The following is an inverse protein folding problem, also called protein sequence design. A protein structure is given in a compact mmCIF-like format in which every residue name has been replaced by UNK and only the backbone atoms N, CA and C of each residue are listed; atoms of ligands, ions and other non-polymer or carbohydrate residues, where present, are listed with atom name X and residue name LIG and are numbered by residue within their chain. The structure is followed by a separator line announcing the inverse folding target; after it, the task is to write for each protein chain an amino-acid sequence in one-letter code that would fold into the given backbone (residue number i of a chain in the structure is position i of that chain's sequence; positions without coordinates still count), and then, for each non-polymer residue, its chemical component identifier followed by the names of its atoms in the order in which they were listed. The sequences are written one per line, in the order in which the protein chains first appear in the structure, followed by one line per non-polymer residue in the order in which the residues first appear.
data_IF_895557551946
#
_entry.id   IF_895557551946
#
_cell.length_a   1.000
_cell.length_b   1.000
_cell.length_c   1.000
_cell.angle_alpha   90.00
_cell.angle_beta   90.00
_cell.angle_gamma   90.00
#
_symmetry.space_group_name_H-M   'P 1'
#
loop_
_entity.id
_entity.type
_entity.pdbx_description
1 polymer ?
#
# COMPACT_ATOMS: atom_id res chain seq x y z
N UNK A 1 38.16 58.46 -12.24
CA UNK A 1 38.54 57.41 -13.01
C UNK A 1 38.73 56.33 -11.91
N UNK A 2 37.91 56.07 -11.37
CA UNK A 2 38.24 55.24 -9.83
C UNK A 2 37.46 53.60 -10.61
N UNK A 3 36.50 53.69 -11.09
CA UNK A 3 35.77 52.56 -11.74
C UNK A 3 36.11 51.71 -12.87
N UNK A 4 36.81 51.71 -13.92
CA UNK A 4 37.67 50.67 -14.67
C UNK A 4 38.47 49.91 -14.70
N UNK A 5 39.22 50.15 -12.58
CA UNK A 5 40.00 49.25 -12.29
C UNK A 5 39.73 47.88 -11.61
N UNK A 6 38.25 47.74 -11.17
CA UNK A 6 38.10 46.72 -10.31
C UNK A 6 37.32 45.53 -11.21
N UNK A 7 36.65 45.91 -12.56
CA UNK A 7 36.05 45.35 -13.56
C UNK A 7 37.17 44.37 -14.61
N UNK A 8 38.46 44.45 -14.52
CA UNK A 8 39.75 43.86 -14.92
C UNK A 8 40.45 42.53 -14.06
N UNK A 9 40.05 42.79 -12.63
CA UNK A 9 40.37 42.00 -11.62
C UNK A 9 39.64 40.54 -11.46
N UNK A 10 38.12 40.99 -11.91
CA UNK A 10 37.21 39.47 -12.24
C UNK A 10 37.03 38.91 -13.03
N UNK A 11 37.55 39.31 -14.37
CA UNK A 11 38.14 38.51 -15.56
C UNK A 11 38.82 37.36 -15.36
N UNK A 12 40.45 38.06 -15.08
CA UNK A 12 41.40 37.30 -14.63
C UNK A 12 41.29 36.04 -13.52
N UNK A 13 40.29 35.90 -12.69
CA UNK A 13 39.82 34.51 -11.94
C UNK A 13 38.47 33.74 -12.90
N UNK A 14 38.40 34.02 -13.62
CA UNK A 14 37.56 32.93 -14.41
C UNK A 14 38.21 32.22 -15.03
N UNK A 15 39.05 32.67 -16.05
CA UNK A 15 40.26 32.00 -17.22
C UNK A 15 41.24 30.92 -16.67
N UNK A 16 41.42 31.17 -15.36
CA UNK A 16 42.10 29.95 -14.80
C UNK A 16 41.91 28.90 -14.04
N UNK A 17 40.17 28.66 -14.26
CA UNK A 17 39.44 27.54 -13.35
C UNK A 17 39.39 26.40 -14.73
N UNK A 18 39.52 26.88 -16.06
CA UNK A 18 38.71 26.05 -17.10
C UNK A 18 39.95 25.37 -17.91
N UNK A 19 41.54 25.44 -17.04
CA UNK A 19 42.74 24.64 -17.80
C UNK A 19 43.02 23.45 -16.57
N UNK A 20 42.49 22.69 -15.63
CA UNK A 20 42.86 22.31 -14.59
C UNK A 20 41.78 21.25 -14.70
N UNK A 21 41.93 20.15 -15.70
CA UNK A 21 41.11 18.53 -15.65
C UNK A 21 41.09 18.20 -16.75
N UNK A 22 42.59 17.73 -17.30
CA UNK A 22 42.96 17.14 -18.38
C UNK A 22 44.22 16.17 -18.02
N UNK A 23 44.27 15.17 -17.30
CA UNK A 23 45.07 14.22 -17.65
C UNK A 23 45.09 13.28 -16.32
N UNK A 24 44.53 12.16 -16.65
CA UNK A 24 44.96 11.23 -16.42
C UNK A 24 43.78 9.95 -17.03
N UNK A 25 44.05 9.46 -18.47
CA UNK A 25 43.20 8.50 -18.80
C UNK A 25 43.55 7.21 -18.39
N UNK A 26 43.14 6.58 -17.13
CA UNK A 26 43.29 5.49 -16.64
C UNK A 26 41.83 4.44 -16.85
N UNK A 27 42.04 4.00 -18.40
CA UNK A 27 41.36 2.55 -18.61
C UNK A 27 39.96 2.31 -17.87
N UNK A 28 39.05 2.71 -16.90
CA UNK A 28 37.90 2.20 -16.09
C UNK A 28 37.03 1.42 -17.11
N UNK A 29 37.20 0.71 -17.37
CA UNK A 29 36.31 -0.53 -17.88
C UNK A 29 35.90 -0.31 -16.91
N UNK A 30 33.97 -0.29 -16.46
CA UNK A 30 33.66 -0.42 -15.71
C UNK A 30 33.18 -2.09 -15.61
N UNK A 31 34.15 -2.63 -14.77
CA UNK A 31 33.92 -4.38 -14.88
C UNK A 31 32.24 -4.70 -14.59
N UNK A 32 31.49 -4.88 -15.71
CA UNK A 32 29.83 -5.25 -14.81
C UNK A 32 30.14 -6.06 -13.97
N UNK A 33 29.80 -5.58 -12.81
CA UNK A 33 29.18 -6.61 -11.60
C UNK A 33 28.04 -7.19 -12.28
N UNK A 34 28.29 -8.49 -12.91
CA UNK A 34 27.27 -9.75 -12.72
C UNK A 34 26.79 -9.69 -11.37
N UNK A 35 25.68 -8.73 -10.73
CA UNK A 35 24.22 -9.30 -9.67
C UNK A 35 24.56 -10.66 -10.94
N UNK A 36 25.21 -11.86 -9.51
CA UNK A 36 24.04 -13.22 -9.93
C UNK A 36 22.72 -13.25 -9.51
N UNK A 37 22.15 -13.34 -10.71
CA UNK A 37 20.51 -13.29 -10.40
C UNK A 37 20.58 -14.81 -10.02
N UNK A 38 20.09 -14.86 -9.07
CA UNK A 38 19.40 -16.12 -8.68
C UNK A 38 18.09 -16.89 -9.54
N UNK A 39 18.46 -17.88 -10.27
CA UNK A 39 17.84 -18.27 -10.72
C UNK A 39 16.72 -19.38 -10.84
N UNK A 40 17.12 -19.81 -8.84
CA UNK A 40 16.60 -21.15 -8.79
C UNK A 40 15.15 -21.27 -8.67
N UNK A 41 14.82 -20.38 -8.86
CA UNK A 41 13.31 -19.99 -8.65
C UNK A 41 12.22 -19.44 -9.48
N UNK A 42 13.00 -19.32 -11.27
CA UNK A 42 12.14 -18.91 -11.95
C UNK A 42 11.46 -19.94 -13.28
N UNK A 43 10.42 -19.38 -13.85
CA UNK A 43 9.32 -20.47 -14.52
C UNK A 43 9.84 -19.84 -15.75
N UNK A 44 9.43 -20.65 -16.63
CA UNK A 44 9.34 -20.40 -18.17
C UNK A 44 8.01 -20.32 -18.60
N UNK A 45 7.73 -18.98 -19.41
CA UNK A 45 6.90 -18.48 -20.14
C UNK A 45 7.54 -18.54 -21.63
N UNK A 46 6.84 -19.48 -22.43
CA UNK A 46 6.98 -19.51 -23.84
C UNK A 46 8.78 -19.54 -23.94
N UNK A 47 9.42 -19.87 -23.15
CA UNK A 47 11.17 -20.09 -23.02
C UNK A 47 11.75 -19.46 -22.67
N UNK A 48 10.89 -18.08 -22.20
CA UNK A 48 11.48 -17.06 -21.60
C UNK A 48 11.60 -17.31 -19.68
N UNK A 49 12.58 -17.10 -18.96
CA UNK A 49 12.78 -17.09 -17.53
C UNK A 49 12.11 -15.84 -17.33
N UNK A 50 11.18 -16.18 -16.17
CA UNK A 50 9.86 -15.48 -15.52
C UNK A 50 10.26 -15.62 -13.95
N UNK A 51 10.16 -14.51 -13.60
CA UNK A 51 10.01 -14.26 -12.23
C UNK A 51 8.61 -14.49 -11.84
N UNK A 52 7.83 -15.51 -12.19
CA UNK A 52 6.39 -15.32 -11.67
C UNK A 52 5.66 -15.17 -10.81
N UNK A 53 5.34 -13.79 -11.04
CA UNK A 53 4.31 -12.88 -9.49
C UNK A 53 3.09 -13.26 -9.80
N UNK A 54 2.14 -13.46 -10.67
CA UNK A 54 0.86 -13.68 -10.74
C UNK A 54 0.11 -15.21 -10.22
N UNK A 55 -1.03 -15.42 -9.74
CA UNK A 55 -1.16 -16.87 -9.28
C UNK A 55 -1.70 -17.57 -10.55
N UNK A 56 -2.25 -17.24 -11.69
CA UNK A 56 -2.33 -17.98 -12.73
C UNK A 56 -1.03 -19.43 -13.11
N UNK A 57 -1.85 -19.76 -13.04
CA UNK A 57 -0.72 -21.61 -13.43
C UNK A 57 -0.24 -20.51 -14.61
N UNK A 58 1.26 -21.31 -14.68
CA UNK A 58 2.30 -21.35 -16.43
C UNK A 58 1.38 -21.69 -16.80
N UNK A 59 1.01 -23.32 -17.08
CA UNK A 59 0.82 -24.44 -17.89
C UNK A 59 -0.88 -23.62 -18.46
N UNK A 60 -1.97 -22.88 -17.66
CA UNK A 60 -3.25 -22.14 -18.18
C UNK A 60 -2.65 -20.78 -19.30
N UNK A 61 -1.59 -20.06 -18.68
CA UNK A 61 -0.96 -18.95 -19.95
C UNK A 61 -0.61 -19.57 -20.81
N UNK A 62 0.01 -20.53 -21.29
CA UNK A 62 0.30 -21.34 -22.54
C UNK A 62 -0.54 -21.91 -23.02
N UNK A 63 -1.86 -22.01 -22.85
CA UNK A 63 -2.52 -22.11 -23.48
C UNK A 63 -3.33 -20.75 -24.33
N UNK A 64 -3.42 -21.14 -25.72
CA UNK A 64 -3.70 -19.66 -26.93
C UNK A 64 -4.74 -19.12 -26.66
N UNK A 65 -6.20 -20.16 -25.73
CA UNK A 65 -7.33 -19.89 -25.62
C UNK A 65 -7.41 -18.93 -24.54
N UNK A 66 -6.45 -18.36 -23.93
CA UNK A 66 -6.18 -17.98 -22.52
C UNK A 66 -5.94 -16.25 -22.96
N UNK A 67 -5.83 -15.97 -23.83
CA UNK A 67 -5.89 -14.52 -25.04
C UNK A 67 -7.44 -14.37 -24.93
N UNK A 68 -8.53 -15.03 -24.77
CA UNK A 68 -9.39 -14.41 -24.75
C UNK A 68 -10.38 -14.69 -23.43
N UNK A 69 -10.78 -13.46 -22.89
CA UNK A 69 -11.34 -13.26 -21.42
C UNK A 69 -12.39 -13.99 -21.51
N UNK A 70 -13.51 -14.02 -22.58
CA UNK A 70 -14.67 -14.76 -22.39
C UNK A 70 -14.15 -16.63 -22.07
N UNK A 71 -13.38 -17.03 -22.68
CA UNK A 71 -12.64 -18.13 -22.11
C UNK A 71 -12.41 -18.64 -20.74
N UNK A 72 -11.20 -17.46 -20.53
CA UNK A 72 -10.83 -17.10 -19.25
C UNK A 72 -12.15 -17.21 -17.80
N UNK A 73 -12.86 -16.07 -18.33
CA UNK A 73 -14.22 -15.92 -17.62
C UNK A 73 -14.84 -17.38 -17.00
N UNK A 74 -14.85 -18.35 -18.64
CA UNK A 74 -16.31 -19.44 -18.52
C UNK A 74 -15.00 -20.42 -17.77
N UNK A 75 -13.56 -20.70 -17.81
CA UNK A 75 -13.19 -21.49 -16.95
C UNK A 75 -13.14 -20.98 -15.40
N UNK A 76 -13.35 -19.72 -15.14
CA UNK A 76 -13.29 -19.09 -13.26
C UNK A 76 -14.51 -19.87 -12.95
N UNK A 77 -15.32 -19.30 -13.96
CA UNK A 77 -17.21 -19.95 -13.32
C UNK A 77 -17.43 -21.50 -12.94
N UNK A 78 -16.58 -22.24 -14.03
CA UNK A 78 -16.51 -23.88 -13.59
C UNK A 78 -15.62 -24.09 -12.40
N UNK A 79 -14.24 -23.80 -12.19
CA UNK A 79 -13.47 -23.35 -10.94
C UNK A 79 -14.27 -23.17 -9.85
N UNK A 80 -15.12 -21.82 -10.01
CA UNK A 80 -16.43 -21.46 -8.88
C UNK A 80 -17.32 -22.22 -8.95
N UNK A 81 -17.99 -23.25 -9.57
CA UNK A 81 -19.08 -24.25 -9.80
C UNK A 81 -20.50 -23.20 -9.86
N UNK A 82 -19.93 -21.75 -10.21
CA UNK A 82 -21.49 -21.32 -10.81
C UNK A 82 -22.04 -21.90 -12.07
N UNK A 83 -23.30 -22.35 -11.82
CA UNK A 83 -23.99 -23.19 -12.72
C UNK A 83 -24.59 -22.34 -13.84
N UNK A 84 -24.46 -22.88 -15.03
CA UNK A 84 -24.92 -21.88 -16.45
C UNK A 84 -26.57 -21.95 -16.52
N UNK A 85 -27.05 -20.94 -16.99
CA UNK A 85 -28.51 -20.02 -17.19
C UNK A 85 -28.06 -20.98 -18.69
N UNK A 86 -29.53 -21.60 -18.93
CA UNK A 86 -29.44 -22.28 -20.35
C UNK A 86 -29.77 -21.05 -21.04
N UNK A 87 -29.01 -21.36 -22.05
CA UNK A 87 -29.23 -20.65 -23.84
C UNK A 87 -29.90 -19.12 -23.25
N UNK A 88 -29.22 -18.08 -23.27
CA UNK A 88 -29.14 -16.67 -23.39
C UNK A 88 -28.00 -15.95 -24.21
N UNK A 89 -27.55 -14.75 -24.76
CA UNK A 89 -26.56 -14.70 -24.86
C UNK A 89 -26.34 -13.97 -23.91
N UNK A 90 -25.25 -13.71 -23.22
CA UNK A 90 -24.56 -13.91 -22.09
C UNK A 90 -24.00 -12.09 -22.15
N UNK A 91 -24.92 -11.16 -21.34
CA UNK A 91 -24.70 -9.46 -21.26
C UNK A 91 -23.35 -9.80 -20.43
N UNK A 92 -22.09 -9.05 -20.78
CA UNK A 92 -21.29 -8.73 -19.65
C UNK A 92 -21.96 -7.39 -19.03
N UNK A 93 -21.94 -7.31 -17.48
CA UNK A 93 -22.11 -6.17 -16.95
C UNK A 93 -20.58 -5.24 -17.24
N UNK A 94 -20.85 -4.11 -17.79
CA UNK A 94 -20.06 -3.29 -18.47
C UNK A 94 -19.21 -2.39 -16.99
N UNK A 95 -19.86 -2.31 -16.33
CA UNK A 95 -19.27 -1.37 -14.84
C UNK A 95 -18.59 -2.09 -13.99
N UNK A 96 -19.12 -3.24 -14.18
CA UNK A 96 -18.59 -4.37 -13.28
C UNK A 96 -17.16 -4.86 -13.63
N UNK A 97 -16.99 -5.17 -14.71
CA UNK A 97 -16.11 -5.41 -15.75
C UNK A 97 -15.02 -4.35 -15.84
N UNK A 98 -15.42 -2.69 -15.88
CA UNK A 98 -14.46 -1.63 -15.51
C UNK A 98 -13.99 -1.70 -14.59
N UNK A 99 -14.90 -1.70 -13.64
CA UNK A 99 -14.53 -1.71 -12.19
C UNK A 99 -13.11 -2.84 -12.06
N UNK A 100 -13.84 -3.84 -11.88
CA UNK A 100 -12.22 -5.13 -12.19
C UNK A 100 -11.41 -4.79 -13.10
N UNK A 101 -11.62 -4.13 -14.41
CA UNK A 101 -9.96 -3.38 -14.41
C UNK A 101 -9.40 -2.62 -14.54
N UNK A 102 -9.89 -1.86 -13.98
CA UNK A 102 -9.54 -0.68 -13.16
C UNK A 102 -8.40 -0.66 -12.38
N UNK A 103 -9.20 -1.55 -11.18
CA UNK A 103 -8.77 -2.43 -9.93
C UNK A 103 -7.24 -3.38 -10.30
N UNK A 104 -7.24 -3.77 -11.23
CA UNK A 104 -6.32 -5.17 -12.12
C UNK A 104 -5.10 -4.12 -12.95
N UNK A 105 -4.98 -2.90 -13.38
CA UNK A 105 -4.54 -2.29 -14.17
C UNK A 105 -2.98 -1.51 -13.26
N UNK A 106 -3.33 -1.42 -12.30
CA UNK A 106 -2.59 -1.10 -11.29
C UNK A 106 -0.96 -2.11 -11.08
N UNK A 107 -1.38 -3.26 -11.54
CA UNK A 107 -0.40 -4.42 -11.33
C UNK A 107 0.51 -4.84 -12.39
N UNK A 108 0.14 -4.12 -13.38
CA UNK A 108 0.93 -4.34 -14.57
C UNK A 108 1.18 -3.18 -15.33
N UNK A 109 2.95 -3.40 -16.22
CA UNK A 109 3.44 -2.55 -16.72
C UNK A 109 3.10 -0.95 -17.18
N UNK A 110 1.55 -0.93 -17.50
CA UNK A 110 0.90 -0.04 -18.45
C UNK A 110 -0.02 0.45 -17.07
N UNK A 111 0.70 1.55 -16.97
CA UNK A 111 -0.06 3.12 -15.92
C UNK A 111 -0.04 4.05 -16.45
N UNK A 112 -1.18 4.70 -16.19
CA UNK A 112 -1.58 6.44 -16.35
C UNK A 112 -0.07 7.23 -16.92
N UNK A 113 1.17 7.19 -16.09
CA UNK A 113 2.08 7.88 -15.79
C UNK A 113 3.12 7.26 -17.08
N UNK A 114 2.79 6.45 -17.62
CA UNK A 114 3.79 5.75 -18.69
C UNK A 114 4.03 4.01 -18.65
N UNK A 115 4.86 3.75 -19.63
CA UNK A 115 5.02 2.36 -19.42
C UNK A 115 6.40 1.93 -18.22
N UNK A 116 5.99 1.53 -17.29
CA UNK A 116 7.24 0.36 -16.31
C UNK A 116 7.96 -0.51 -16.42
N UNK A 117 9.28 0.45 -17.24
CA UNK A 117 10.37 -0.74 -17.26
C UNK A 117 11.08 -1.25 -16.42
N UNK A 118 11.12 -0.96 -15.09
CA UNK A 118 11.52 -1.29 -13.81
C UNK A 118 10.84 -2.33 -13.25
N UNK A 119 9.30 -2.60 -13.44
CA UNK A 119 8.50 -3.77 -13.55
C UNK A 119 8.43 -4.90 -14.48
N UNK A 120 8.81 -4.42 -15.26
CA UNK A 120 9.43 -5.95 -16.32
C UNK A 120 10.47 -6.05 -16.44
N UNK A 121 11.80 -5.26 -15.80
CA UNK A 121 12.92 -6.21 -15.63
C UNK A 121 12.85 -6.76 -14.32
N UNK A 122 12.17 -6.70 -13.67
CA UNK A 122 12.15 -7.42 -12.54
C UNK A 122 11.37 -8.81 -12.31
N UNK A 123 10.35 -8.74 -13.54
CA UNK A 123 9.56 -9.82 -14.05
C UNK A 123 10.22 -10.76 -14.82
N UNK A 124 11.01 -10.41 -15.58
CA UNK A 124 12.41 -10.72 -16.46
C UNK A 124 13.99 -10.41 -16.49
N UNK A 125 14.20 -11.09 -15.30
CA UNK A 125 15.69 -10.69 -14.58
C UNK A 125 16.87 -10.94 -15.21
N UNK A 126 16.53 -11.97 -16.53
CA UNK A 126 16.89 -12.57 -17.32
C UNK A 126 17.76 -11.56 -18.54
N UNK A 127 16.71 -10.72 -18.88
CA UNK A 127 16.76 -9.80 -20.22
C UNK A 127 17.43 -8.50 -20.35
N UNK A 128 18.41 -8.35 -20.78
CA UNK A 128 18.66 -6.80 -20.98
C UNK A 128 17.06 -6.13 -21.63
N UNK A 129 17.80 -4.68 -21.80
CA UNK A 129 16.59 -3.97 -22.61
C UNK A 129 16.13 -3.83 -23.66
N UNK A 130 17.40 -4.34 -24.77
CA UNK A 130 17.15 -4.56 -25.55
C UNK A 130 16.41 -5.97 -26.22
N UNK A 131 16.79 -7.21 -25.20
CA UNK A 131 16.17 -8.40 -25.54
C UNK A 131 14.46 -7.90 -24.71
N UNK A 132 14.15 -7.39 -23.86
CA UNK A 132 13.03 -7.04 -23.41
C UNK A 132 12.39 -6.56 -24.55
N UNK A 133 13.04 -5.35 -25.31
CA UNK A 133 12.31 -5.05 -27.08
C UNK A 133 11.91 -5.88 -27.63
N UNK A 134 13.03 -6.57 -28.32
CA UNK A 134 13.06 -7.79 -29.13
C UNK A 134 12.02 -9.11 -28.45
N UNK A 135 12.05 -9.17 -27.45
CA UNK A 135 10.60 -10.26 -26.57
C UNK A 135 9.62 -9.45 -26.54
N UNK A 136 9.14 -7.97 -26.66
CA UNK A 136 7.96 -7.55 -26.83
C UNK A 136 6.44 -8.00 -26.57
N UNK A 137 6.66 -9.21 -27.92
CA UNK A 137 5.30 -9.44 -28.07
C UNK A 137 4.59 -10.70 -26.76
N UNK A 138 6.20 -11.44 -26.47
CA UNK A 138 5.83 -12.51 -25.57
C UNK A 138 5.67 -11.56 -24.12
N UNK A 139 6.31 -10.93 -24.02
CA UNK A 139 6.37 -10.49 -22.72
C UNK A 139 5.26 -9.64 -22.42
N UNK A 140 4.29 -8.89 -23.69
CA UNK A 140 2.91 -8.41 -23.33
C UNK A 140 1.78 -9.75 -23.37
N UNK A 141 2.04 -10.72 -24.42
CA UNK A 141 1.35 -11.81 -24.42
C UNK A 141 1.15 -12.04 -22.95
N UNK A 142 2.00 -12.03 -22.20
CA UNK A 142 2.19 -12.99 -20.23
C UNK A 142 1.54 -12.12 -19.94
N UNK A 143 1.69 -10.59 -19.91
CA UNK A 143 0.96 -9.61 -18.87
C UNK A 143 -0.12 -9.85 -19.48
N UNK A 144 -1.07 -9.49 -20.82
CA UNK A 144 -2.55 -9.64 -21.19
C UNK A 144 -3.46 -10.94 -21.11
N UNK A 145 -2.94 -12.02 -21.18
CA UNK A 145 -3.24 -13.27 -20.25
C UNK A 145 -3.52 -13.76 -18.52
N UNK A 146 -2.44 -12.69 -17.70
CA UNK A 146 -2.13 -12.83 -16.38
C UNK A 146 -3.34 -11.56 -15.87
N UNK A 147 -3.61 -10.63 -17.01
CA UNK A 147 -4.66 -9.51 -16.95
C UNK A 147 -6.28 -9.92 -17.02
N UNK A 148 -6.27 -10.85 -17.66
CA UNK A 148 -7.84 -11.93 -18.23
C UNK A 148 -7.82 -12.55 -16.92
N UNK A 149 -7.01 -13.34 -16.83
CA UNK A 149 -7.60 -14.21 -15.14
C UNK A 149 -7.56 -13.22 -14.12
N UNK A 150 -6.77 -12.21 -13.95
CA UNK A 150 -7.10 -11.26 -12.83
C UNK A 150 -8.70 -10.47 -12.72
N UNK A 151 -8.95 -9.88 -13.78
CA UNK A 151 -10.14 -9.52 -14.33
C UNK A 151 -11.22 -10.20 -13.99
N UNK A 152 -10.89 -11.47 -14.66
CA UNK A 152 -11.92 -12.53 -14.43
C UNK A 152 -12.39 -12.87 -12.92
N UNK A 153 -11.37 -13.38 -12.18
CA UNK A 153 -11.14 -13.99 -11.14
C UNK A 153 -12.45 -12.71 -10.25
N UNK A 154 -11.88 -11.07 -10.84
CA UNK A 154 -12.40 -10.24 -9.72
C UNK A 154 -14.11 -9.73 -10.21
N UNK A 155 -13.95 -10.28 -11.59
CA UNK A 155 -16.12 -9.89 -12.18
C UNK A 155 -16.79 -10.67 -11.35
N UNK A 156 -15.82 -12.18 -10.80
CA UNK A 156 -17.02 -12.97 -10.28
C UNK A 156 -17.28 -12.84 -8.80
N UNK A 157 -16.61 -11.59 -8.46
CA UNK A 157 -17.02 -11.36 -7.35
C UNK A 157 -18.31 -10.70 -6.88
N UNK A 158 -19.30 -11.70 -6.34
CA UNK A 158 -20.90 -10.62 -6.18
C UNK A 158 -20.70 -9.89 -5.19
N UNK A 159 -20.49 -8.66 -4.98
CA UNK A 159 -20.87 -8.24 -3.46
C UNK A 159 -22.55 -8.24 -3.42
N UNK A 160 -22.93 -9.08 -2.73
CA UNK A 160 -24.48 -8.88 -1.88
C UNK A 160 -24.12 -7.71 -0.99
N UNK A 161 -24.28 -6.56 -1.00
CA UNK A 161 -24.54 -5.56 -0.37
C UNK A 161 -25.16 -6.10 1.22
N UNK A 162 -25.90 -7.06 1.27
CA UNK A 162 -26.74 -7.58 2.63
C UNK A 162 -26.81 -8.92 2.62
N UNK A 163 -25.51 -9.53 3.36
CA UNK A 163 -25.85 -10.92 3.81
C UNK A 163 -24.98 -11.17 4.50
N UNK A 164 -24.95 -11.82 5.90
CA UNK A 164 -24.06 -12.40 6.93
C UNK A 164 -24.27 -13.54 6.59
N UNK A 165 -22.68 -14.22 5.78
CA UNK A 165 -22.54 -15.63 5.86
C UNK A 165 -21.64 -16.40 6.27
N UNK A 166 -22.41 -16.78 7.47
CA UNK A 166 -21.92 -18.08 7.60
C UNK A 166 -21.98 -19.40 7.06
N UNK A 167 -20.87 -19.85 6.35
CA UNK A 167 -20.76 -21.01 5.71
C UNK A 167 -19.76 -21.63 5.39
N UNK A 168 -19.20 -22.79 5.73
CA UNK A 168 -17.92 -23.26 5.30
C UNK A 168 -18.37 -24.20 3.80
N UNK A 169 -17.28 -23.77 2.82
CA UNK A 169 -17.45 -24.85 1.47
C UNK A 169 -16.68 -24.23 0.91
N UNK A 170 -15.28 -25.21 0.41
CA UNK A 170 -14.18 -25.47 -0.28
C UNK A 170 -14.20 -24.14 -1.14
N UNK A 171 -13.66 -22.89 -1.04
CA UNK A 171 -13.18 -21.84 -1.95
C UNK A 171 -11.39 -21.12 -1.61
N UNK A 172 -11.36 -21.87 -2.75
CA UNK A 172 -9.54 -21.86 -3.24
C UNK A 172 -9.52 -20.32 -4.34
N UNK A 173 -9.38 -19.33 -3.80
CA UNK A 173 -9.03 -18.20 -5.04
C UNK A 173 -7.23 -17.93 -4.78
N UNK A 174 -6.51 -17.86 -5.43
CA UNK A 174 -5.48 -16.77 -5.06
C UNK A 174 -5.31 -15.30 -5.60
N UNK A 175 -5.78 -14.56 -5.07
CA UNK A 175 -5.64 -13.61 -5.41
C UNK A 175 -3.48 -12.96 -6.06
N UNK A 176 -3.59 -11.94 -6.58
CA UNK A 176 -1.94 -11.14 -6.86
C UNK A 176 -1.43 -11.06 -5.76
N UNK A 177 -0.33 -11.52 -5.75
CA UNK A 177 0.67 -11.46 -4.58
C UNK A 177 1.19 -9.60 -3.79
N UNK A 178 0.86 -9.58 -2.52
CA UNK A 178 0.48 -8.44 -1.86
C UNK A 178 2.30 -7.94 -1.82
N UNK A 179 2.36 -6.62 -2.22
CA UNK A 179 3.42 -6.04 -2.10
C UNK A 179 4.14 -6.57 -0.60
N UNK A 180 5.61 -6.59 -0.98
CA UNK A 180 6.59 -7.29 -0.01
C UNK A 180 6.75 -6.27 1.00
N UNK A 181 6.23 -6.74 2.24
CA UNK A 181 7.05 -6.53 3.29
C UNK A 181 8.58 -6.36 3.90
N UNK A 182 9.09 -4.76 3.51
CA UNK A 182 10.27 -4.81 3.95
C UNK A 182 10.54 -4.19 5.17
N UNK A 183 10.40 -4.87 6.22
CA UNK A 183 10.71 -4.80 7.52
C UNK A 183 12.25 -4.05 7.66
N UNK A 184 12.05 -2.87 8.22
CA UNK A 184 13.15 -1.61 8.57
C UNK A 184 13.86 -2.10 9.86
N UNK A 185 12.90 -2.39 10.98
CA UNK A 185 13.51 -2.84 11.97
C UNK A 185 14.72 -3.76 12.04
N UNK A 186 15.44 -2.90 13.17
CA UNK A 186 16.91 -4.00 13.22
C UNK A 186 17.08 -4.76 14.20
N UNK A 187 17.43 -6.09 14.42
CA UNK A 187 17.68 -7.04 15.52
C UNK A 187 17.68 -6.56 17.02
N UNK A 188 16.52 -6.71 17.55
CA UNK A 188 16.94 -6.15 19.21
C UNK A 188 16.19 -4.85 19.21
N UNK A 189 15.98 -4.20 18.51
CA UNK A 189 15.48 -2.28 18.28
C UNK A 189 13.56 -2.96 18.71
N UNK A 190 12.92 -2.15 19.29
CA UNK A 190 11.72 -1.79 19.12
C UNK A 190 10.84 -1.24 18.19
N UNK A 191 9.70 -1.00 18.07
CA UNK A 191 9.00 -0.45 16.82
C UNK A 191 9.20 0.97 17.13
N UNK A 192 8.96 1.86 18.39
CA UNK A 192 9.14 2.78 18.18
C UNK A 192 10.65 3.35 18.09
N UNK A 193 11.92 2.78 18.44
CA UNK A 193 13.05 2.96 18.24
C UNK A 193 13.07 2.82 16.84
N UNK A 194 13.20 1.91 15.80
CA UNK A 194 12.89 2.03 14.60
C UNK A 194 12.04 3.10 13.69
N UNK A 195 10.83 3.71 14.43
CA UNK A 195 10.44 4.54 13.55
C UNK A 195 10.46 5.88 14.02
N UNK A 196 11.32 6.55 15.35
CA UNK A 196 12.14 7.97 15.44
C UNK A 196 13.39 7.65 14.27
N UNK A 197 14.16 6.53 14.31
CA UNK A 197 15.70 6.31 13.64
C UNK A 197 15.18 6.67 12.18
N UNK A 198 13.75 6.24 11.69
CA UNK A 198 13.62 6.29 10.06
C UNK A 198 13.25 7.77 9.79
N UNK A 199 12.81 7.88 10.78
CA UNK A 199 11.77 9.68 10.69
C UNK A 199 13.25 10.55 10.74
N UNK A 200 14.00 9.94 11.71
CA UNK A 200 15.62 11.25 11.84
C UNK A 200 14.61 12.17 12.84
N UNK A 201 13.72 11.66 13.90
CA UNK A 201 13.43 12.36 15.09
C UNK A 201 14.10 11.85 16.26
N UNK A 202 14.50 13.12 16.67
CA UNK A 202 15.16 13.02 18.38
C UNK A 202 14.52 13.97 18.80
N UNK A 203 15.21 13.64 20.56
CA UNK A 203 14.69 14.97 21.15
C UNK A 203 14.95 16.47 20.82
N UNK A 204 15.82 16.25 20.64
CA UNK A 204 15.99 18.30 20.45
C UNK A 204 15.07 18.49 18.98
N UNK A 205 14.59 17.77 18.33
CA UNK A 205 12.95 18.05 17.42
C UNK A 205 12.30 17.78 18.22
N UNK A 206 11.79 19.12 19.25
CA UNK A 206 10.85 18.98 20.26
C UNK A 206 9.76 18.96 19.79
N UNK A 207 9.50 19.61 18.72
CA UNK A 207 7.65 19.94 17.86
C UNK A 207 7.54 17.87 17.38
N UNK A 208 7.79 17.61 16.70
CA UNK A 208 8.04 16.35 16.75
C UNK A 208 7.87 15.16 17.79
N UNK A 209 8.84 14.95 18.47
CA UNK A 209 9.33 14.34 19.11
C UNK A 209 8.17 14.19 20.66
N UNK A 210 7.42 15.66 20.99
CA UNK A 210 6.50 15.21 21.85
C UNK A 210 4.93 15.21 20.81
N UNK A 211 4.84 15.61 19.92
CA UNK A 211 3.63 15.17 18.99
C UNK A 211 3.45 13.71 18.82
N UNK A 212 4.81 13.25 18.76
CA UNK A 212 4.58 11.09 18.94
C UNK A 212 3.94 11.06 20.21
N UNK A 213 4.86 11.28 21.55
CA UNK A 213 5.01 10.44 22.68
C UNK A 213 3.16 11.10 22.98
N UNK A 214 2.55 12.47 22.94
CA UNK A 214 1.69 12.95 23.48
C UNK A 214 0.44 11.87 22.98
N UNK A 215 0.64 11.88 21.66
CA UNK A 215 -0.43 11.14 20.56
C UNK A 215 -0.38 9.69 21.11
N UNK A 216 1.06 9.10 21.12
CA UNK A 216 0.72 7.58 21.91
C UNK A 216 0.21 7.58 22.79
N UNK A 217 0.96 7.84 23.83
CA UNK A 217 0.34 7.86 25.04
C UNK A 217 -1.18 7.87 25.47
N UNK A 218 -1.97 9.04 24.95
CA UNK A 218 -3.54 9.23 24.94
C UNK A 218 -3.87 8.24 24.39
N UNK A 219 -3.70 8.02 22.82
CA UNK A 219 -4.54 7.14 22.32
C UNK A 219 -4.42 5.51 22.63
N UNK A 220 -3.39 5.58 23.29
CA UNK A 220 -3.20 3.88 24.04
C UNK A 220 -4.37 3.65 25.17
N UNK A 221 -4.20 4.70 26.47
CA UNK A 221 -4.82 4.69 27.35
C UNK A 221 -6.44 4.77 26.94
N UNK A 222 -6.94 5.63 26.00
CA UNK A 222 -8.16 5.61 26.09
C UNK A 222 -8.59 4.39 25.14
N UNK A 223 -7.54 3.26 24.29
CA UNK A 223 -8.09 2.53 23.62
C UNK A 223 -8.03 0.99 24.88
N UNK A 224 -7.66 1.58 25.40
CA UNK A 224 -7.59 0.81 26.64
C UNK A 224 -9.26 0.57 27.77
N UNK A 225 -8.98 2.16 27.88
CA UNK A 225 -9.99 2.41 29.01
C UNK A 225 -11.71 1.86 27.76
N UNK A 226 -11.73 2.51 26.80
CA UNK A 226 -12.57 2.01 25.79
C UNK A 226 -13.28 0.60 25.25
N UNK A 227 -12.10 0.26 25.52
CA UNK A 227 -12.10 -1.40 25.16
C UNK A 227 -11.33 -2.38 25.58
N UNK A 228 -11.48 -2.26 27.24
CA UNK A 228 -10.62 -3.16 28.06
C UNK A 228 -10.74 -4.94 27.77
N UNK A 229 -11.81 -4.80 27.47
CA UNK A 229 -11.92 -6.50 27.13
C UNK A 229 -11.41 -7.03 25.74
N UNK A 230 -11.31 -6.18 24.96
CA UNK A 230 -11.13 -6.67 23.30
C UNK A 230 -9.53 -6.68 23.52
N UNK A 231 -9.26 -7.51 22.64
CA UNK A 231 -7.94 -7.94 22.14
C UNK A 231 -7.12 -6.43 21.65
N UNK A 232 -5.65 -6.25 21.66
CA UNK A 232 -4.95 -5.62 22.07
C UNK A 232 -4.45 -5.17 20.02
N UNK A 233 -4.83 -6.26 19.02
CA UNK A 233 -4.06 -6.35 18.20
C UNK A 233 -5.37 -6.72 16.84
N UNK A 234 -5.36 -5.87 15.40
CA UNK A 234 -6.32 -6.49 14.53
C UNK A 234 -7.76 -5.65 15.23
N UNK A 235 -8.06 -6.04 16.06
CA UNK A 235 -9.66 -5.88 16.95
C UNK A 235 -10.26 -4.08 16.84
N UNK A 236 -11.46 -4.35 16.80
CA UNK A 236 -11.53 -2.35 17.39
C UNK A 236 -11.15 -2.14 18.49
N UNK A 237 -10.95 -2.03 19.07
CA UNK A 237 -9.64 -1.85 19.92
C UNK A 237 -8.35 -0.84 19.54
N UNK A 238 -7.96 -2.13 18.61
CA UNK A 238 -6.83 -1.27 17.75
C UNK A 238 -7.26 -0.29 16.23
N UNK A 239 -8.44 -0.89 15.78
CA UNK A 239 -8.90 0.03 14.95
C UNK A 239 -9.13 1.47 15.79
N UNK A 240 -9.86 1.61 16.64
CA UNK A 240 -9.41 2.87 17.67
C UNK A 240 -8.52 3.37 17.88
N UNK A 241 -7.79 2.95 18.39
CA UNK A 241 -6.11 3.14 18.80
C UNK A 241 -5.71 3.69 18.14
N UNK A 242 -5.70 3.56 16.41
CA UNK A 242 -4.87 3.57 15.54
C UNK A 242 -5.64 5.00 14.67
N UNK A 243 -6.68 5.05 14.54
CA UNK A 243 -7.74 6.10 13.98
C UNK A 243 -7.22 7.52 15.14
N UNK A 244 -7.41 6.98 16.55
CA UNK A 244 -7.40 8.17 17.24
C UNK A 244 -6.03 8.68 17.79
N UNK A 245 -4.58 8.20 17.32
CA UNK A 245 -3.51 8.20 17.55
C UNK A 245 -3.06 8.68 16.38
N UNK A 246 -3.77 9.00 14.41
CA UNK A 246 -3.61 9.88 13.94
C UNK A 246 -3.85 11.08 14.08
N UNK A 247 -5.26 11.19 14.29
CA UNK A 247 -6.09 12.65 14.22
C UNK A 247 -4.84 13.30 15.16
N UNK A 248 -4.58 12.58 16.35
CA UNK A 248 -3.59 13.24 17.39
C UNK A 248 -2.35 13.43 17.33
N UNK A 249 -1.75 12.69 16.26
CA UNK A 249 -0.33 13.66 15.77
C UNK A 249 -0.24 14.23 15.24
N UNK A 250 -2.03 14.49 13.79
CA UNK A 250 -2.04 16.02 13.71
C UNK A 250 -2.64 16.71 14.53
N UNK A 251 -2.91 16.35 15.54
CA UNK A 251 -3.42 17.35 16.60
C UNK A 251 -2.16 18.17 17.07
N UNK A 252 -1.11 17.17 17.29
CA UNK A 252 0.02 17.85 18.22
C UNK A 252 1.20 18.15 18.00
N UNK A 253 1.16 18.15 16.81
CA UNK A 253 2.07 18.51 15.98
C UNK A 253 2.02 20.43 15.26
N UNK A 254 2.65 21.09 16.33
CA UNK A 254 2.19 22.47 16.22
C UNK A 254 2.40 23.31 14.54
N UNK A 255 1.53 24.12 14.04
CA UNK A 255 2.25 25.03 12.87
C UNK A 255 0.88 26.22 13.30
N UNK A 256 1.40 27.36 12.49
CA UNK A 256 0.77 28.55 12.75
C UNK A 256 -0.53 28.59 11.95
N UNK A 257 -0.93 27.99 10.96
CA UNK A 257 -1.74 28.49 10.15
C UNK A 257 -1.79 27.30 8.64
N UNK A 258 -0.85 26.46 8.81
CA UNK A 258 -0.54 25.39 7.93
C UNK A 258 -1.29 24.08 8.35
N UNK A 259 -2.27 23.11 7.75
CA UNK A 259 -2.96 21.93 7.84
C UNK A 259 -1.73 20.85 7.22
N UNK A 260 -1.91 21.02 6.05
CA UNK A 260 -0.64 20.23 5.62
C UNK A 260 0.71 19.49 6.04
N UNK A 261 1.38 20.46 6.43
CA UNK A 261 2.56 19.93 7.25
C UNK A 261 2.05 19.05 8.67
N UNK A 262 0.84 18.88 9.32
CA UNK A 262 0.45 18.62 10.79
C UNK A 262 -0.30 16.99 10.01
N UNK A 263 -0.90 17.14 8.68
CA UNK A 263 -1.13 15.76 8.09
C UNK A 263 -0.05 14.76 7.35
N UNK A 264 0.52 15.41 6.79
CA UNK A 264 2.43 14.90 6.16
C UNK A 264 2.79 14.20 7.66
N UNK A 265 3.42 14.86 8.06
CA UNK A 265 3.66 14.72 10.02
C UNK A 265 2.75 13.12 10.05
N UNK A 266 1.73 13.24 10.42
CA UNK A 266 0.82 12.10 11.24
C UNK A 266 1.20 11.07 10.01
N UNK A 267 0.84 11.56 8.66
CA UNK A 267 1.25 9.90 7.63
C UNK A 267 2.28 9.34 7.88
N UNK A 268 3.71 10.26 7.45
CA UNK A 268 4.77 9.61 7.92
C UNK A 268 5.34 8.89 9.05
N UNK A 269 4.64 9.69 10.32
CA UNK A 269 4.28 8.83 11.72
C UNK A 269 4.13 7.25 11.31
N UNK A 270 2.92 7.41 11.25
CA UNK A 270 2.32 6.47 10.73
C UNK A 270 2.46 5.32 10.13
N UNK A 271 3.06 5.48 8.76
CA UNK A 271 3.26 4.73 7.51
C UNK A 271 4.56 3.81 8.24
N UNK A 272 5.66 4.62 8.71
CA UNK A 272 7.10 4.16 9.18
C UNK A 272 6.20 3.60 10.20
N UNK A 273 5.84 3.71 11.47
CA UNK A 273 5.11 2.53 12.39
C UNK A 273 4.92 1.24 11.78
N UNK A 274 4.42 1.25 10.35
CA UNK A 274 4.04 -0.08 10.03
C UNK A 274 4.81 -0.93 9.70
N UNK A 275 5.94 -0.04 8.77
CA UNK A 275 7.01 -0.56 8.26
C UNK A 275 7.87 -1.01 9.51
N UNK A 276 8.10 -0.51 10.50
CA UNK A 276 8.75 -0.73 11.28
C UNK A 276 8.31 -1.88 12.46
N UNK A 277 7.08 -2.01 12.47
CA UNK A 277 5.90 -2.84 13.00
C UNK A 277 6.65 -4.52 12.85
N UNK A 278 6.41 -5.01 11.01
CA UNK A 278 6.89 -6.16 10.46
C UNK A 278 5.35 -6.87 10.78
N UNK A 279 4.18 -6.18 10.16
CA UNK A 279 3.00 -7.11 10.74
C UNK A 279 2.80 -7.50 8.81
N UNK A 280 1.70 -8.44 8.71
CA UNK A 280 1.87 -8.96 7.83
C UNK A 280 0.84 -7.99 6.67
N UNK A 281 0.35 -7.71 5.81
CA UNK A 281 -0.14 -6.80 4.98
C UNK A 281 -1.69 -6.54 5.04
N UNK A 282 -2.49 -7.24 5.12
CA UNK A 282 -3.53 -7.19 5.77
C UNK A 282 -4.12 -6.73 6.87
N UNK A 283 -3.03 -6.84 7.89
CA UNK A 283 -2.43 -6.22 8.85
C UNK A 283 -2.52 -4.63 8.73
N UNK A 284 -1.51 -4.31 8.15
CA UNK A 284 -1.22 -3.13 7.43
C UNK A 284 -1.84 -2.24 6.64
N UNK A 285 -2.60 -3.04 5.99
CA UNK A 285 -3.61 -2.46 5.41
C UNK A 285 -4.44 -1.56 6.29
N UNK A 286 -5.39 -2.76 7.24
CA UNK A 286 -6.10 -2.13 8.12
C UNK A 286 -5.48 -1.00 8.99
N UNK A 287 -4.57 -0.75 9.22
CA UNK A 287 -3.71 0.16 10.14
C UNK A 287 -4.08 1.60 8.91
N UNK A 288 -3.13 1.15 8.05
CA UNK A 288 -3.05 2.52 6.90
C UNK A 288 -4.40 2.91 7.17
N UNK A 289 -5.34 2.33 6.61
CA UNK A 289 -7.08 2.84 6.35
C UNK A 289 -7.32 3.53 7.81
N UNK A 290 -7.31 2.93 8.92
CA UNK A 290 -7.66 3.38 9.97
C UNK A 290 -7.30 4.90 9.85
N UNK A 291 -5.82 5.02 10.22
CA UNK A 291 -4.78 5.85 10.34
C UNK A 291 -5.25 6.97 9.45
N UNK A 292 -5.71 6.78 8.39
CA UNK A 292 -6.38 7.49 7.24
C UNK A 292 -7.69 7.95 7.35
N UNK A 293 -8.54 7.47 7.90
CA UNK A 293 -9.79 8.01 8.30
C UNK A 293 -9.26 9.15 9.73
N UNK A 294 -8.02 8.68 10.78
CA UNK A 294 -7.99 9.42 11.77
C UNK A 294 -7.17 10.86 11.35
N UNK A 295 -6.83 11.19 10.15
CA UNK A 295 -6.63 12.17 9.66
C UNK A 295 -7.71 13.17 8.93
N UNK A 296 -8.16 12.29 8.46
CA UNK A 296 -9.54 13.15 7.98
C UNK A 296 -10.56 13.51 8.86
N UNK A 297 -10.55 13.34 10.27
CA UNK A 297 -11.55 13.35 10.94
C UNK A 297 -10.80 14.89 11.67
N UNK A 298 -9.31 14.91 11.86
CA UNK A 298 -8.90 16.01 12.38
C UNK A 298 -8.50 17.33 10.92
N UNK A 299 -9.04 16.76 10.06
CA UNK A 299 -8.75 17.77 9.09
C UNK A 299 -9.88 18.38 9.09
N UNK A 300 -11.30 17.29 8.66
CA UNK A 300 -12.67 17.83 8.67
C UNK A 300 -12.90 18.72 9.73
N UNK A 301 -12.32 18.92 11.08
CA UNK A 301 -12.74 19.33 12.36
C UNK A 301 -11.85 20.62 12.99
N UNK A 302 -11.21 20.93 12.12
CA UNK A 302 -9.96 21.89 11.80
C UNK A 302 -10.01 22.99 11.36
N UNK A 303 -10.51 24.27 11.74
CA UNK A 303 -10.84 25.63 11.01
C UNK A 303 -9.82 26.37 10.75
N UNK A 304 -10.14 26.96 9.58
CA UNK A 304 -8.95 28.22 9.29
C UNK A 304 -9.35 29.39 10.54
N UNK A 305 -8.70 29.99 10.74
CA UNK A 305 -8.85 31.55 11.04
C UNK A 305 -8.26 32.72 10.09
N UNK A 306 -8.89 33.53 9.94
CA UNK A 306 -8.59 34.54 8.36
C UNK A 306 -8.87 35.53 8.95
N UNK A 307 -8.39 36.62 8.69
CA UNK A 307 -8.56 38.36 8.33
C UNK A 307 -7.88 38.85 7.16
N UNK A 308 -9.17 39.61 6.24
CA UNK A 308 -8.83 40.24 5.29
C UNK A 308 -7.83 39.34 4.14
N UNK A 309 -8.78 37.78 4.52
CA UNK A 309 -8.38 36.90 3.35
C UNK A 309 -7.00 36.11 3.52
N UNK A 310 -6.79 36.70 4.69
CA UNK A 310 -4.80 35.82 5.34
C UNK A 310 -5.16 34.97 6.00
N UNK A 311 -5.00 33.98 6.49
CA UNK A 311 -5.28 32.76 7.37
C UNK A 311 -3.96 33.29 8.22
N UNK A 312 -4.37 33.78 9.46
CA UNK A 312 -3.61 33.96 10.61
C UNK A 312 -3.08 32.13 11.76
N UNK A 313 -4.31 31.82 11.77
CA UNK A 313 -4.32 30.79 12.33
C UNK A 313 -5.12 29.53 11.86
N UNK A 314 -4.92 28.43 12.91
CA UNK A 314 -6.11 27.30 12.39
C UNK A 314 -6.41 27.19 14.07
N UNK A 315 -8.00 27.01 14.07
CA UNK A 315 -8.54 26.12 15.60
C UNK A 315 -8.63 24.49 15.43
N UNK A 316 -7.95 23.83 16.51
CA UNK A 316 -7.49 22.84 16.72
C UNK A 316 -8.62 22.05 16.91
N UNK A 317 -9.06 21.08 17.02
CA UNK A 317 -10.52 20.38 18.10
C UNK A 317 -9.53 19.83 19.32
N UNK A 318 -10.02 19.74 20.39
CA UNK A 318 -9.49 19.50 21.50
C UNK A 318 -9.28 18.01 21.92
N UNK A 319 -8.44 16.84 21.87
CA UNK A 319 -8.21 15.89 22.54
C UNK A 319 -9.42 15.05 22.67
N UNK A 320 -10.15 15.47 23.49
CA UNK A 320 -11.64 15.03 23.92
C UNK A 320 -12.41 14.76 22.56
N UNK A 321 -12.99 16.23 21.87
CA UNK A 321 -13.66 16.19 20.66
C UNK A 321 -12.96 15.13 19.52
N UNK A 322 -11.75 15.08 19.35
CA UNK A 322 -11.43 13.94 18.23
C UNK A 322 -11.55 12.74 19.11
N UNK A 323 -11.61 12.35 20.03
CA UNK A 323 -11.58 11.25 20.85
C UNK A 323 -13.43 10.50 20.41
N UNK A 324 -13.95 11.75 20.83
CA UNK A 324 -15.77 11.52 20.75
C UNK A 324 -15.99 11.40 18.90
N UNK A 325 -15.35 12.15 17.92
CA UNK A 325 -15.65 11.86 16.87
C UNK A 325 -15.35 10.50 16.02
N UNK A 326 -14.33 9.78 16.73
CA UNK A 326 -13.75 8.85 16.50
C UNK A 326 -14.91 7.50 17.50
N UNK A 327 -14.74 7.59 18.50
CA UNK A 327 -16.22 6.60 19.40
C UNK A 327 -17.60 6.89 18.10
N UNK A 328 -18.02 8.12 17.49
CA UNK A 328 -18.95 7.74 16.56
C UNK A 328 -18.85 7.19 15.63
N UNK A 329 -17.11 7.17 14.65
CA UNK A 329 -17.03 6.18 13.89
C UNK A 329 -16.92 5.26 14.18
N UNK A 330 -16.94 4.94 15.20
CA UNK A 330 -17.00 3.11 15.23
C UNK A 330 -17.73 2.55 15.73
N UNK A 331 -19.46 2.72 15.72
CA UNK A 331 -20.76 2.67 16.06
C UNK A 331 -20.90 1.92 14.70
N UNK A 332 -20.57 2.42 13.46
CA UNK A 332 -20.83 1.44 11.80
C UNK A 332 -19.19 1.20 11.55
N UNK A 333 -18.80 0.78 12.33
CA UNK A 333 -17.59 0.03 11.93
C UNK A 333 -17.69 -1.52 11.11
N UNK A 334 -17.18 -1.74 9.74
CA UNK A 334 -16.94 -2.82 9.17
C UNK A 334 -16.11 -3.92 10.02
N UNK A 335 -16.57 -4.75 10.07
CA UNK A 335 -16.36 -6.06 10.22
C UNK A 335 -15.69 -6.87 9.41
N UNK A 336 -14.84 -7.26 9.09
CA UNK A 336 -14.21 -8.56 8.21
C UNK A 336 -13.83 -9.88 8.92
N UNK A 337 -14.57 -10.73 8.68
CA UNK A 337 -14.20 -11.71 9.42
C UNK A 337 -12.58 -12.50 8.27
N UNK A 338 -11.81 -13.01 9.45
CA UNK A 338 -10.49 -13.62 8.57
C UNK A 338 -10.51 -15.41 9.46
N UNK A 339 -9.93 -15.85 8.80
CA UNK A 339 -10.10 -17.50 9.01
C UNK A 339 -8.99 -17.93 9.39
N UNK A 340 -8.82 -18.40 10.82
CA UNK A 340 -7.34 -18.51 11.42
C UNK A 340 -6.59 -19.99 11.74
N UNK A 341 -7.80 -20.85 11.24
CA UNK A 341 -7.23 -22.46 11.28
C UNK A 341 -6.72 -22.51 10.26
N UNK A 342 -5.96 -21.56 9.25
CA UNK A 342 -5.12 -22.30 8.51
C UNK A 342 -3.74 -22.06 8.93
N UNK A 343 -2.96 -22.80 8.64
CA UNK A 343 -1.35 -23.16 9.52
C UNK A 343 -0.53 -21.64 8.59
N UNK A 344 0.10 -21.40 9.60
CA UNK A 344 1.14 -20.30 8.69
C UNK A 344 2.34 -20.70 7.47
N UNK A 345 2.32 -19.87 6.43
CA UNK A 345 3.27 -20.65 5.42
C UNK A 345 2.18 -21.79 4.54
N UNK A 346 1.00 -21.67 4.70
CA UNK A 346 0.33 -22.72 3.93
C UNK A 346 -0.49 -21.36 2.84
N UNK A 347 -0.46 -21.85 1.39
CA UNK A 347 -1.19 -21.17 0.60
C UNK A 347 -2.60 -20.95 0.34
N UNK A 348 -3.15 -21.52 1.32
CA UNK A 348 -4.49 -20.96 1.94
C UNK A 348 -4.61 -20.12 3.36
N UNK A 349 -3.45 -19.88 4.38
CA UNK A 349 -3.36 -18.88 4.69
C UNK A 349 -3.00 -17.69 4.19
N UNK A 350 -1.90 -17.85 2.87
CA UNK A 350 -1.54 -16.30 2.35
C UNK A 350 -2.91 -16.00 1.40
N UNK A 351 -3.89 -16.98 0.74
CA UNK A 351 -5.07 -16.74 0.17
C UNK A 351 -5.63 -15.75 0.75
N UNK A 352 -6.26 -16.23 2.52
CA UNK A 352 -7.05 -15.44 3.40
C UNK A 352 -6.28 -13.84 4.07
N UNK A 353 -4.81 -13.66 4.04
CA UNK A 353 -4.45 -12.67 4.62
C UNK A 353 -4.59 -11.77 2.92
N UNK A 354 -4.76 -12.08 2.11
CA UNK A 354 -4.68 -11.73 0.81
C UNK A 354 -6.33 -10.73 0.19
N UNK A 355 -7.16 -11.84 0.50
CA UNK A 355 -8.45 -11.70 0.52
C UNK A 355 -9.24 -10.57 1.50
N UNK A 356 -8.81 -10.70 2.43
CA UNK A 356 -8.82 -9.60 3.80
C UNK A 356 -7.99 -8.37 3.41
N UNK A 357 -6.96 -8.32 2.95
CA UNK A 357 -6.14 -6.76 2.32
C UNK A 357 -6.85 -6.47 1.49
N UNK A 358 -7.58 -6.84 0.65
CA UNK A 358 -8.42 -6.37 -0.71
C UNK A 358 -10.03 -6.13 -0.64
N UNK A 359 -10.66 -6.99 0.89
CA UNK A 359 -11.59 -6.21 1.47
C UNK A 359 -11.58 -4.71 1.89
N UNK A 360 -10.05 -4.77 2.71
CA UNK A 360 -10.16 -3.61 3.59
C UNK A 360 -9.83 -2.14 2.33
N UNK A 361 -9.39 -2.49 1.26
CA UNK A 361 -8.96 -1.94 0.53
C UNK A 361 -9.89 -1.01 -0.67
N UNK A 362 -10.83 -2.08 -0.20
CA UNK A 362 -12.23 -1.75 -1.18
C UNK A 362 -13.34 -0.90 -0.41
N UNK A 363 -13.11 -0.99 1.12
CA UNK A 363 -14.10 -0.42 2.06
C UNK A 363 -14.24 0.80 2.07
N UNK A 364 -14.93 1.70 2.52
CA UNK A 364 -15.45 2.85 1.66
C UNK A 364 -14.14 3.68 3.46
N UNK A 365 -13.68 4.90 2.38
CA UNK A 365 -12.57 5.75 3.33
C UNK A 365 -13.45 6.38 4.40
N UNK A 366 -14.68 6.40 4.67
CA UNK A 366 -15.08 6.70 5.85
C UNK A 366 -15.93 5.82 6.93
N UNK A 367 -15.42 4.48 6.40
CA UNK A 367 -15.82 3.69 7.48
C UNK A 367 -14.97 2.67 7.75
N UNK A 368 -14.45 2.87 8.80
CA UNK A 368 -13.40 2.03 10.07
C UNK A 368 -13.77 0.66 9.61
N UNK A 369 -12.50 -0.03 9.74
CA UNK A 369 -12.27 -1.47 9.58
C UNK A 369 -11.81 -2.49 10.70
N UNK A 370 -11.88 -3.36 11.39
CA UNK A 370 -10.86 -4.25 11.52
C UNK A 370 -11.45 -5.91 11.45
N UNK A 371 -10.56 -6.63 11.88
CA UNK A 371 -10.58 -8.16 11.81
C UNK A 371 -10.18 -8.52 12.89
N UNK A 372 -10.53 -9.66 13.26
CA UNK A 372 -9.95 -10.59 14.76
C UNK A 372 -9.33 -11.71 14.47
N UNK A 373 -8.27 -12.12 15.26
CA UNK A 373 -7.52 -13.20 15.59
C UNK A 373 -8.13 -14.31 16.62
N UNK A 374 -9.07 -13.82 17.39
CA UNK A 374 -10.15 -14.70 17.98
C UNK A 374 -11.82 -14.10 18.17
N UNK A 375 -12.15 -15.33 18.35
CA UNK A 375 -14.12 -15.47 18.60
C UNK A 375 -14.06 -14.46 19.33
N UNK A 376 -13.26 -13.98 20.64
CA UNK A 376 -13.82 -13.21 21.91
C UNK A 376 -13.81 -11.94 21.33
N UNK A 377 -13.89 -11.18 20.27
CA UNK A 377 -14.82 -9.76 20.03
C UNK A 377 -15.93 -9.37 19.68
N UNK A 378 -16.87 -10.83 19.72
CA UNK A 378 -18.24 -10.24 20.25
C UNK A 378 -18.32 -10.06 21.69
N UNK A 379 -17.64 -8.82 22.24
CA UNK A 379 -17.73 -7.91 23.32
C UNK A 379 -19.34 -7.40 23.46
N UNK A 380 -20.31 -7.44 23.90
CA UNK A 380 -21.90 -6.44 23.49
C UNK A 380 -21.54 -5.59 24.19
#
# INVERSE_FOLDING_TARGET
MKQLQKLKLLTLILVGLLMYSCQNEEDYSPEKQETTIDTSNLVYFKGIPVSHRFKTNIVNLEKDESDKFNFVLKEKRIEKGINFARKGVETLDVEKFSEAVDESFKYFPYQEEGFDLEMVKKDFPTLSEEQIAVNSEEIDSYYSRNLNDMVASRYLIEFDEDEDYGGGGNYNPTPPKMPAITTLKKDGEDTEACTLRELSIDWWDVKRYVAYYKAGAYATWNAALSYYSVGKANTKRDAFKHTLWNGLLANHYYTMSAKKPRLDFAKDVADMNEKCGGNNQDVSAMDYHNNAIGRKIWDDDTTYQSFLGITYNIRNPSNSRLKSLVKEKMKNILYIYKNESFDEDTPEYLAEIERVYWLIKKADKNKLVYFSVNNDDYGY
#
